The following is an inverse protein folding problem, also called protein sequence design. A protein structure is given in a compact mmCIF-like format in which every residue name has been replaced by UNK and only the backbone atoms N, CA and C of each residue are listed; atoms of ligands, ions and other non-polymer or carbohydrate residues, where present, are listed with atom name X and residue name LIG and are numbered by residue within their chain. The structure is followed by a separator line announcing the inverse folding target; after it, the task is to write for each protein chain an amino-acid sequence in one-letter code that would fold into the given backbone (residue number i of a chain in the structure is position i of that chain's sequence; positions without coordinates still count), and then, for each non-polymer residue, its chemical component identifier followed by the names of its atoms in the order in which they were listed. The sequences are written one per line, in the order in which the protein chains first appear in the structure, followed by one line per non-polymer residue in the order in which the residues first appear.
data_IF_067066496140
#
_entry.id   IF_067066496140
#
_cell.length_a   1.000
_cell.length_b   1.000
_cell.length_c   1.000
_cell.angle_alpha   90.00
_cell.angle_beta   90.00
_cell.angle_gamma   90.00
#
_symmetry.space_group_name_H-M   'P 1'
#
loop_
_entity.id
_entity.type
_entity.pdbx_description
1 polymer ?
#
# COMPACT_ATOMS: atom_id res chain seq x y z
N UNK A 1 -25.89 21.30 55.29
CA UNK A 1 -25.59 20.84 54.88
C UNK A 1 -25.66 19.42 54.37
N UNK A 2 -26.44 18.58 54.11
CA UNK A 2 -26.47 16.65 53.99
C UNK A 2 -25.22 16.25 53.05
N UNK A 3 -24.51 15.78 53.69
CA UNK A 3 -23.22 15.22 53.08
C UNK A 3 -23.82 13.86 51.93
N UNK A 4 -24.73 13.60 52.06
CA UNK A 4 -25.56 12.76 50.97
C UNK A 4 -26.35 13.81 49.55
N UNK A 5 -26.69 14.80 50.03
CA UNK A 5 -26.97 15.82 49.20
C UNK A 5 -25.72 16.49 48.43
N UNK A 6 -24.57 16.38 48.89
CA UNK A 6 -23.52 17.00 48.40
C UNK A 6 -22.96 15.97 46.97
N UNK A 7 -22.62 14.68 47.93
CA UNK A 7 -22.25 13.09 47.26
C UNK A 7 -23.40 13.02 45.84
N UNK A 8 -24.73 13.54 45.94
CA UNK A 8 -25.17 13.05 44.72
C UNK A 8 -25.55 14.12 44.07
N UNK A 9 -24.90 15.23 44.13
CA UNK A 9 -25.32 16.48 43.07
C UNK A 9 -23.36 16.44 42.86
N UNK A 10 -22.41 16.39 43.21
CA UNK A 10 -21.13 15.30 42.87
C UNK A 10 -21.38 14.52 41.33
N UNK A 11 -21.79 13.39 42.18
CA UNK A 11 -22.20 12.35 41.17
C UNK A 11 -22.99 12.61 39.78
N UNK A 12 -23.90 13.39 39.59
CA UNK A 12 -25.00 13.74 38.89
C UNK A 12 -24.00 14.96 38.07
N UNK A 13 -23.41 15.79 38.05
CA UNK A 13 -22.12 16.22 37.65
C UNK A 13 -21.59 15.48 36.89
N UNK A 14 -20.66 14.98 37.65
CA UNK A 14 -19.62 14.13 36.93
C UNK A 14 -20.79 12.97 36.14
N UNK A 15 -21.61 12.10 36.06
CA UNK A 15 -22.12 11.65 35.01
C UNK A 15 -22.32 12.32 33.76
N UNK A 16 -22.70 14.02 33.42
CA UNK A 16 -23.50 14.46 32.27
C UNK A 16 -21.93 14.90 32.39
N UNK A 17 -20.87 14.97 32.96
CA UNK A 17 -19.46 15.52 32.15
C UNK A 17 -19.16 14.18 31.63
N UNK A 18 -19.30 12.83 31.47
CA UNK A 18 -18.87 11.54 31.08
C UNK A 18 -19.51 11.27 30.07
N UNK A 19 -21.23 11.76 29.77
CA UNK A 19 -21.97 11.49 29.23
C UNK A 19 -21.63 12.58 27.56
N UNK A 20 -20.89 13.97 27.83
CA UNK A 20 -21.04 14.39 27.48
C UNK A 20 -19.29 14.52 26.65
N UNK A 21 -17.93 14.07 26.88
CA UNK A 21 -17.34 13.18 27.00
C UNK A 21 -17.45 12.07 25.75
N UNK A 22 -18.10 11.12 25.96
CA UNK A 22 -18.41 9.74 24.92
C UNK A 22 -19.41 10.83 24.16
N UNK A 23 -20.22 11.32 24.41
CA UNK A 23 -21.07 11.83 22.70
C UNK A 23 -19.97 12.77 21.54
N UNK A 24 -18.50 13.46 22.06
CA UNK A 24 -17.76 14.15 21.73
C UNK A 24 -16.66 13.05 21.24
N UNK A 25 -16.57 12.31 21.90
CA UNK A 25 -15.58 10.98 20.81
C UNK A 25 -16.01 10.45 19.70
N UNK A 26 -17.90 10.00 20.11
CA UNK A 26 -18.31 9.06 18.86
C UNK A 26 -18.50 10.53 17.50
N UNK A 27 -18.75 11.51 18.07
CA UNK A 27 -18.72 12.53 16.85
C UNK A 27 -17.38 12.46 15.84
N UNK A 28 -15.86 12.53 16.66
CA UNK A 28 -14.98 12.52 16.27
C UNK A 28 -14.21 11.32 15.68
N UNK A 29 -14.60 9.86 16.01
CA UNK A 29 -14.74 8.99 15.31
C UNK A 29 -15.86 8.82 14.12
N UNK A 30 -16.47 9.11 14.55
CA UNK A 30 -17.81 9.62 12.77
C UNK A 30 -16.29 10.47 11.95
N UNK A 31 -16.17 11.59 12.27
CA UNK A 31 -15.32 12.49 11.23
C UNK A 31 -14.06 11.92 10.88
N UNK A 32 -13.04 10.96 11.29
CA UNK A 32 -12.24 10.00 11.00
C UNK A 32 -12.88 8.73 10.14
N UNK A 33 -14.00 8.19 10.59
CA UNK A 33 -14.68 7.67 9.54
C UNK A 33 -14.83 8.25 8.35
N UNK A 34 -15.50 9.13 8.06
CA UNK A 34 -15.88 10.30 7.44
C UNK A 34 -14.50 10.05 6.38
N UNK A 35 -13.31 11.39 7.07
CA UNK A 35 -12.01 11.46 6.09
C UNK A 35 -11.71 10.32 5.47
N UNK A 36 -11.46 9.19 5.99
CA UNK A 36 -10.99 7.87 5.79
C UNK A 36 -11.57 7.21 4.26
N UNK A 37 -13.09 7.24 4.17
CA UNK A 37 -13.57 6.94 3.19
C UNK A 37 -13.90 8.33 1.72
N UNK A 38 -13.32 9.54 2.40
CA UNK A 38 -12.92 10.44 1.59
C UNK A 38 -11.36 10.13 0.56
N UNK A 39 -10.20 9.56 1.75
CA UNK A 39 -9.22 9.54 1.47
C UNK A 39 -9.20 7.71 0.46
N UNK A 40 -10.13 7.06 0.86
CA UNK A 40 -9.93 5.54 -0.25
C UNK A 40 -10.78 6.05 -1.35
N UNK A 41 -11.61 7.10 -1.47
CA UNK A 41 -12.27 7.34 -3.02
C UNK A 41 -11.15 7.78 -3.60
N UNK A 42 -10.62 9.02 -2.59
CA UNK A 42 -9.41 9.96 -3.51
C UNK A 42 -8.47 8.51 -4.32
N UNK A 43 -7.90 7.50 -3.25
CA UNK A 43 -6.65 6.46 -3.72
C UNK A 43 -7.31 5.77 -4.91
N UNK A 44 -8.71 5.27 -5.09
CA UNK A 44 -9.47 4.53 -5.94
C UNK A 44 -9.30 5.68 -7.20
N UNK A 45 -9.41 6.95 -7.54
CA UNK A 45 -9.71 7.98 -8.57
C UNK A 45 -8.43 8.22 -8.75
N UNK A 46 -7.23 8.36 -8.08
CA UNK A 46 -6.24 8.32 -8.84
C UNK A 46 -5.36 7.17 -9.14
N UNK A 47 -5.28 6.23 -8.83
CA UNK A 47 -5.16 4.63 -9.18
C UNK A 47 -5.54 4.65 -10.61
N UNK A 48 -6.95 4.88 -10.84
CA UNK A 48 -7.88 5.11 -12.27
C UNK A 48 -7.16 5.67 -13.17
N UNK A 49 -7.07 7.07 -12.51
CA UNK A 49 -6.34 8.04 -13.57
C UNK A 49 -4.74 7.52 -13.94
N UNK A 50 -3.81 6.98 -13.12
CA UNK A 50 -2.50 6.40 -13.35
C UNK A 50 -2.94 5.33 -14.47
N UNK A 51 -3.45 4.08 -14.08
CA UNK A 51 -3.74 3.18 -15.20
C UNK A 51 -4.54 3.76 -16.77
N UNK A 52 -5.26 4.94 -16.62
CA UNK A 52 -5.68 5.45 -17.90
C UNK A 52 -4.28 6.57 -18.47
N UNK A 53 -3.33 6.89 -17.71
CA UNK A 53 -1.85 7.54 -18.62
C UNK A 53 -1.30 6.32 -18.95
N UNK A 54 -1.32 5.51 -18.01
CA UNK A 54 -0.04 3.69 -18.49
C UNK A 54 -0.44 3.54 -19.65
N UNK A 55 -2.06 3.44 -19.83
CA UNK A 55 -2.19 2.26 -21.60
C UNK A 55 -2.41 3.32 -22.75
N UNK A 56 -2.22 5.35 -22.21
CA UNK A 56 -1.72 6.20 -23.24
C UNK A 56 -0.35 6.25 -23.57
N UNK A 57 0.51 5.95 -22.57
CA UNK A 57 2.07 5.60 -22.91
C UNK A 57 2.39 4.33 -23.48
N UNK A 58 1.73 3.27 -23.46
CA UNK A 58 1.77 1.90 -24.17
C UNK A 58 1.70 2.03 -25.08
N UNK A 59 0.38 2.87 -25.96
CA UNK A 59 -0.34 3.14 -27.11
C UNK A 59 0.72 4.20 -27.94
N UNK A 60 0.97 5.21 -27.70
CA UNK A 60 2.30 5.99 -28.05
C UNK A 60 3.21 5.15 -27.86
N UNK A 61 4.20 4.08 -27.35
CA UNK A 61 4.99 3.34 -27.52
C UNK A 61 5.30 2.47 -28.47
N UNK A 62 4.04 2.07 -28.85
CA UNK A 62 3.66 1.38 -29.84
C UNK A 62 3.65 2.19 -31.05
N UNK A 63 3.67 3.31 -31.25
CA UNK A 63 3.17 4.33 -32.19
C UNK A 63 4.83 4.73 -32.35
N UNK A 64 5.13 4.62 -31.76
CA UNK A 64 6.97 5.60 -31.75
C UNK A 64 7.98 4.37 -32.32
N UNK A 65 7.07 2.81 -31.84
CA UNK A 65 8.34 2.06 -32.33
C UNK A 65 7.63 1.48 -34.24
N UNK A 66 6.84 1.93 -34.18
CA UNK A 66 6.07 1.82 -36.13
C UNK A 66 6.70 2.91 -36.34
N UNK A 67 7.29 4.09 -36.11
CA UNK A 67 7.64 5.29 -36.27
C UNK A 67 9.32 4.39 -36.65
N UNK A 68 9.60 4.61 -35.70
CA UNK A 68 11.35 4.02 -35.75
C UNK A 68 11.44 3.32 -37.11
N UNK A 69 10.60 2.36 -36.91
CA UNK A 69 10.88 0.69 -38.04
C UNK A 69 11.05 1.74 -39.75
N UNK A 70 9.50 2.30 -39.71
CA UNK A 70 9.42 3.51 -41.06
C UNK A 70 10.94 4.38 -41.24
N UNK A 71 11.76 5.27 -40.36
CA UNK A 71 12.53 5.74 -40.17
C UNK A 71 13.83 4.77 -40.77
N UNK A 72 14.50 3.39 -40.58
CA UNK A 72 15.17 2.75 -40.91
C UNK A 72 14.94 2.28 -42.27
N UNK A 73 13.86 2.08 -42.98
CA UNK A 73 13.66 2.20 -44.19
C UNK A 73 14.46 3.31 -45.17
N UNK A 74 14.60 4.44 -44.62
CA UNK A 74 14.83 5.35 -44.94
C UNK A 74 16.31 5.60 -44.84
N UNK A 75 17.03 4.69 -44.24
CA UNK A 75 18.61 4.26 -43.96
C UNK A 75 19.11 3.08 -45.28
N UNK A 76 17.69 2.38 -45.38
CA UNK A 76 17.68 1.50 -46.49
C UNK A 76 17.66 2.35 -47.94
N UNK A 77 17.11 3.54 -48.10
CA UNK A 77 17.34 4.77 -49.12
C UNK A 77 16.12 3.96 -49.57
N UNK A 78 14.68 3.44 -49.16
CA UNK A 78 13.49 3.80 -49.62
C UNK A 78 12.08 4.50 -49.33
N UNK A 79 12.64 5.78 -49.01
CA UNK A 79 12.13 6.86 -48.80
C UNK A 79 12.66 8.42 -48.99
N UNK A 80 11.79 9.23 -49.24
CA UNK A 80 12.13 10.31 -49.27
C UNK A 80 12.56 10.89 -48.63
N UNK A 81 13.38 12.18 -48.47
CA UNK A 81 13.96 13.10 -47.81
C UNK A 81 12.80 13.93 -46.59
N UNK A 82 11.68 14.27 -47.94
CA UNK A 82 10.73 15.11 -46.87
C UNK A 82 10.05 14.03 -46.09
N UNK A 83 9.69 12.93 -46.52
CA UNK A 83 9.28 11.67 -45.93
C UNK A 83 9.38 11.55 -44.47
N UNK A 84 11.11 11.41 -44.30
CA UNK A 84 11.90 11.49 -43.36
C UNK A 84 11.85 12.44 -42.64
N UNK A 85 11.38 13.57 -42.78
CA UNK A 85 11.69 14.70 -42.26
C UNK A 85 10.63 14.94 -41.55
N UNK A 86 8.90 14.69 -41.91
CA UNK A 86 8.05 14.44 -41.59
C UNK A 86 7.70 13.33 -40.43
N UNK A 87 8.72 12.31 -40.52
CA UNK A 87 8.73 10.88 -39.22
C UNK A 87 9.35 11.01 -38.35
N UNK A 88 10.67 11.85 -38.41
CA UNK A 88 11.21 12.77 -37.23
C UNK A 88 10.30 13.62 -36.75
N UNK A 89 9.66 14.93 -37.57
CA UNK A 89 8.79 15.71 -36.75
C UNK A 89 7.49 14.90 -35.82
N UNK A 90 7.35 13.93 -36.49
CA UNK A 90 6.08 13.26 -35.61
C UNK A 90 7.08 11.97 -34.53
N UNK A 91 7.85 11.96 -34.74
CA UNK A 91 8.68 11.13 -33.33
C UNK A 91 9.20 12.26 -32.06
N UNK A 92 9.31 13.41 -33.02
CA UNK A 92 9.58 14.79 -31.46
C UNK A 92 8.49 14.54 -30.77
N UNK A 93 7.41 14.78 -31.11
CA UNK A 93 6.04 14.97 -30.91
C UNK A 93 5.48 13.80 -30.04
N UNK A 94 5.79 13.01 -30.55
CA UNK A 94 5.34 11.26 -29.28
C UNK A 94 6.64 11.52 -28.13
N UNK A 95 7.86 11.65 -28.43
CA UNK A 95 8.80 11.73 -27.29
C UNK A 95 8.23 12.63 -26.27
N UNK A 96 7.65 14.19 -26.59
CA UNK A 96 7.55 14.88 -25.99
C UNK A 96 6.26 14.99 -25.11
N UNK A 97 5.11 14.04 -25.66
CA UNK A 97 4.00 13.46 -25.27
C UNK A 97 3.97 12.46 -24.08
N UNK A 98 4.90 11.40 -24.53
CA UNK A 98 5.78 10.50 -23.81
C UNK A 98 6.66 11.24 -22.60
N UNK A 99 7.09 12.43 -22.48
CA UNK A 99 7.69 12.81 -21.06
C UNK A 99 6.84 13.08 -20.40
N UNK A 100 5.44 14.10 -21.25
CA UNK A 100 4.63 14.61 -20.01
C UNK A 100 3.89 13.64 -19.06
N UNK A 101 3.52 12.51 -20.21
CA UNK A 101 2.54 11.64 -19.55
C UNK A 101 3.63 11.40 -18.35
N UNK A 102 4.65 10.35 -18.53
CA UNK A 102 5.38 10.12 -17.26
C UNK A 102 5.52 11.03 -16.25
N UNK A 103 6.04 12.11 -16.65
CA UNK A 103 5.52 13.09 -15.22
C UNK A 103 4.44 12.95 -14.43
N UNK A 104 3.23 13.10 -15.42
CA UNK A 104 1.97 13.37 -14.97
C UNK A 104 1.85 11.81 -14.21
N UNK A 105 2.06 10.67 -14.67
CA UNK A 105 2.16 9.39 -13.58
C UNK A 105 2.88 9.74 -12.65
N UNK A 106 4.27 9.87 -12.77
CA UNK A 106 4.88 10.26 -11.38
C UNK A 106 4.67 11.08 -10.30
N UNK A 107 3.68 12.53 -10.77
CA UNK A 107 3.33 12.96 -10.00
C UNK A 107 2.23 12.53 -8.79
N UNK A 108 1.07 11.69 -10.23
CA UNK A 108 0.03 10.96 -9.37
C UNK A 108 0.67 9.89 -8.75
N UNK A 109 1.80 8.91 -8.83
CA UNK A 109 2.69 7.88 -7.48
C UNK A 109 2.64 8.57 -6.64
N UNK A 110 3.17 10.26 -6.39
CA UNK A 110 3.04 11.12 -5.41
C UNK A 110 2.14 10.94 -4.70
N UNK A 111 1.30 11.76 -5.30
CA UNK A 111 -0.30 12.24 -4.76
C UNK A 111 -0.47 10.97 -4.06
N UNK A 112 -0.67 9.51 -4.34
CA UNK A 112 -0.96 8.05 -4.12
C UNK A 112 -0.26 7.90 -2.52
N UNK A 113 0.88 7.73 -2.82
CA UNK A 113 1.68 7.67 -1.73
C UNK A 113 1.76 8.69 -0.75
N UNK A 114 1.23 9.89 -0.90
CA UNK A 114 1.32 11.11 0.11
C UNK A 114 -0.29 10.61 0.77
N UNK A 115 -1.35 9.76 0.36
CA UNK A 115 -2.87 9.70 0.34
C UNK A 115 -2.77 8.53 1.15
N UNK A 116 -1.92 7.86 0.89
CA UNK A 116 -1.69 5.88 1.92
C UNK A 116 -0.56 6.50 2.90
N UNK A 117 0.01 7.35 2.93
CA UNK A 117 0.58 7.67 4.94
C UNK A 117 -0.51 8.34 5.23
N UNK A 118 -1.42 9.34 4.73
CA UNK A 118 -2.60 10.03 5.26
C UNK A 118 -3.52 9.36 6.17
N UNK A 119 -4.07 8.01 5.18
CA UNK A 119 -4.59 6.71 5.67
C UNK A 119 -4.37 6.29 7.06
N UNK A 120 -3.19 6.03 6.58
CA UNK A 120 -2.70 5.09 7.98
C UNK A 120 -2.19 6.23 9.40
N UNK A 121 -1.85 6.93 9.07
CA UNK A 121 -2.14 7.94 10.39
C UNK A 121 -3.55 8.32 10.55
N UNK A 122 -4.25 8.73 9.96
CA UNK A 122 -5.97 8.68 10.08
C UNK A 122 -6.32 7.28 11.06
N UNK A 123 -6.24 6.43 10.22
CA UNK A 123 -6.42 4.99 11.16
C UNK A 123 -5.54 4.80 12.57
N UNK A 124 -4.98 5.32 12.85
CA UNK A 124 -3.68 5.52 14.09
C UNK A 124 -4.61 6.26 15.23
N UNK A 125 -4.91 7.26 14.49
CA UNK A 125 -5.09 8.53 15.33
C UNK A 125 -7.06 7.62 15.60
N UNK A 126 -7.57 7.44 15.00
CA UNK A 126 -8.95 6.54 15.01
C UNK A 126 -8.66 5.52 16.00
N UNK A 127 -7.79 4.79 16.11
CA UNK A 127 -7.44 3.56 16.65
C UNK A 127 -7.30 4.22 18.52
N UNK A 128 -5.92 5.22 18.53
CA UNK A 128 -5.97 5.66 19.60
C UNK A 128 -7.01 6.09 20.10
N UNK A 129 -7.94 7.27 19.30
CA UNK A 129 -9.02 7.28 20.46
C UNK A 129 -10.08 6.44 20.74
N UNK A 130 -10.61 5.42 19.93
CA UNK A 130 -10.96 4.11 20.19
C UNK A 130 -10.55 3.75 21.18
N UNK A 131 -9.27 3.33 21.73
CA UNK A 131 -8.32 2.92 22.99
C UNK A 131 -8.43 3.97 24.05
N UNK A 132 -8.65 4.91 23.99
CA UNK A 132 -8.89 6.20 25.16
C UNK A 132 -10.26 5.86 25.61
N UNK A 133 -11.46 6.28 24.70
CA UNK A 133 -12.58 5.67 25.48
C UNK A 133 -13.20 4.10 25.91
N UNK A 134 -11.93 3.22 25.62
CA UNK A 134 -12.63 2.11 26.30
C UNK A 134 -11.55 2.05 27.70
N UNK A 135 -10.40 2.93 27.63
CA UNK A 135 -9.47 2.97 29.44
C UNK A 135 -10.62 3.76 30.38
N UNK A 136 -11.18 4.71 29.85
CA UNK A 136 -11.72 5.69 30.46
C UNK A 136 -13.03 5.33 31.46
N UNK A 137 -13.71 3.78 30.23
CA UNK A 137 -14.60 3.22 30.89
C UNK A 137 -14.17 1.82 31.93
N UNK A 138 -13.21 1.88 32.29
CA UNK A 138 -12.74 0.81 33.33
C UNK A 138 -11.93 1.33 34.31
N UNK A 139 -12.47 1.99 34.94
CA UNK A 139 -11.76 1.89 36.52
C UNK A 139 -12.32 0.40 37.13
N UNK A 140 -11.93 -0.25 37.18
CA UNK A 140 -11.85 -1.95 37.67
C UNK A 140 -12.40 -3.19 36.95
N UNK A 141 -11.67 -4.07 37.21
CA UNK A 141 -12.01 -5.64 36.80
C UNK A 141 -11.03 -6.00 35.12
N UNK A 142 -10.45 -6.76 35.53
CA UNK A 142 -9.62 -7.33 34.51
C UNK A 142 -10.57 -8.97 34.17
N UNK A 143 -11.24 -8.52 33.17
CA UNK A 143 -12.05 -9.68 32.76
C UNK A 143 -12.45 -9.86 31.32
N UNK A 144 -11.67 -9.80 30.59
CA UNK A 144 -11.14 -10.27 29.20
C UNK A 144 -10.90 -11.65 29.81
N UNK A 145 -11.93 -12.75 29.35
CA UNK A 145 -11.26 -14.29 29.50
C UNK A 145 -10.46 -14.27 28.15
N UNK A 146 -9.27 -14.81 28.69
CA UNK A 146 -8.19 -15.02 27.60
C UNK A 146 -8.96 -16.07 26.58
N UNK A 147 -8.73 -15.56 25.86
CA UNK A 147 -9.41 -16.61 24.18
C UNK A 147 -8.00 -17.18 23.29
N UNK A 148 -8.29 -17.89 24.18
CA UNK A 148 -6.84 -19.20 23.71
C UNK A 148 -6.89 -18.94 22.04
N UNK A 149 -5.41 -19.29 21.85
CA UNK A 149 -5.58 -19.30 20.03
C UNK A 149 -6.43 -19.67 19.56
N UNK A 150 -6.62 -19.76 18.78
CA UNK A 150 -7.92 -20.12 18.16
C UNK A 150 -7.25 -21.70 17.32
N UNK A 151 -6.42 -21.02 16.75
CA UNK A 151 -5.42 -21.73 16.02
C UNK A 151 -4.04 -22.39 17.02
N UNK A 152 -3.68 -23.94 16.36
CA UNK A 152 -2.19 -24.31 17.44
C UNK A 152 -1.27 -23.45 16.83
N UNK A 153 -0.42 -22.90 18.10
CA UNK A 153 0.79 -22.19 17.81
C UNK A 153 1.91 -23.27 17.76
N UNK A 154 1.53 -24.50 17.33
CA UNK A 154 2.87 -25.45 16.87
C UNK A 154 3.09 -25.52 14.93
N UNK A 155 4.35 -26.00 15.69
CA UNK A 155 5.06 -26.26 14.18
C UNK A 155 4.41 -26.55 13.46
N UNK A 156 4.11 -26.29 12.03
CA UNK A 156 3.84 -27.29 10.86
C UNK A 156 4.25 -28.41 10.42
N UNK A 157 3.84 -29.58 11.06
CA UNK A 157 5.16 -30.93 10.74
C UNK A 157 5.44 -31.28 9.49
N UNK A 158 4.74 -30.75 8.69
CA UNK A 158 4.45 -31.42 7.10
C UNK A 158 5.64 -30.65 6.67
N UNK A 159 5.25 -29.20 6.67
CA UNK A 159 6.58 -28.25 6.23
C UNK A 159 7.85 -28.09 6.57
N UNK A 160 7.87 -28.67 7.85
CA UNK A 160 9.26 -29.05 8.45
C UNK A 160 9.92 -30.40 8.00
N UNK A 161 9.09 -31.26 7.99
CA UNK A 161 9.59 -32.59 7.15
C UNK A 161 10.17 -31.99 6.06
N UNK A 162 9.57 -31.51 4.83
CA UNK A 162 9.71 -31.23 3.38
C UNK A 162 10.51 -30.15 3.51
N UNK A 163 10.89 -29.24 4.26
CA UNK A 163 12.04 -28.36 4.58
C UNK A 163 13.34 -28.96 4.54
N UNK A 164 13.29 -29.99 5.77
CA UNK A 164 14.64 -30.89 5.78
C UNK A 164 15.53 -31.76 5.09
N UNK A 165 13.62 -32.48 4.03
CA UNK A 165 14.38 -32.54 2.82
C UNK A 165 14.79 -31.71 2.06
N UNK A 166 14.61 -31.37 1.44
CA UNK A 166 15.01 -30.18 0.56
C UNK A 166 16.29 -29.74 1.22
N UNK A 167 16.48 -29.18 2.53
CA UNK A 167 17.82 -28.79 2.86
C UNK A 167 18.74 -30.05 3.13
N UNK A 168 18.36 -31.35 3.51
CA UNK A 168 19.75 -32.28 3.33
C UNK A 168 20.00 -32.45 1.91
N UNK A 169 18.95 -32.50 0.61
CA UNK A 169 19.45 -33.06 -0.59
C UNK A 169 20.59 -31.71 -0.99
N UNK A 170 20.19 -30.61 -0.68
CA UNK A 170 21.24 -29.31 -0.94
C UNK A 170 22.15 -29.22 -0.31
N UNK A 171 22.81 -29.90 0.75
CA UNK A 171 23.47 -30.21 1.77
C UNK A 171 24.83 -31.60 1.26
N UNK A 172 23.81 -32.36 0.31
CA UNK A 172 24.04 -33.52 0.14
C UNK A 172 24.77 -33.39 -1.16
N UNK A 173 24.17 -32.67 -2.49
CA UNK A 173 24.50 -32.69 -3.47
C UNK A 173 25.76 -31.66 -3.63
N UNK A 174 26.22 -30.36 -2.82
CA UNK A 174 27.30 -29.46 -2.22
C UNK A 174 28.37 -30.47 -2.17
N UNK A 175 28.25 -31.51 -0.73
CA UNK A 175 28.95 -32.66 -0.54
C UNK A 175 29.44 -33.56 -1.34
N UNK A 176 28.62 -33.70 -2.23
CA UNK A 176 29.16 -34.72 -3.56
C UNK A 176 30.01 -33.90 -4.59
N UNK A 177 29.29 -32.99 -4.69
CA UNK A 177 30.38 -32.30 -5.82
C UNK A 177 31.67 -31.49 -4.99
N UNK A 178 31.91 -31.47 -3.82
CA UNK A 178 32.92 -31.27 -3.45
C UNK A 178 33.74 -32.54 -3.26
N UNK A 179 33.51 -33.21 -2.86
CA UNK A 179 34.48 -34.14 -3.01
C UNK A 179 34.98 -35.41 -4.36
N UNK A 180 34.00 -34.89 -5.17
CA UNK A 180 33.74 -35.03 -6.39
C UNK A 180 35.11 -34.19 -7.59
N UNK A 181 35.69 -32.82 -6.91
CA UNK A 181 36.09 -32.08 -7.46
C UNK A 181 37.65 -31.97 -6.53
N UNK A 182 37.52 -32.52 -5.82
CA UNK A 182 38.84 -32.78 -4.66
C UNK A 182 39.70 -34.22 -5.30
N UNK A 183 38.85 -35.28 -6.02
CA UNK A 183 39.69 -36.32 -6.22
C UNK A 183 39.68 -35.92 -7.94
N UNK A 184 38.94 -34.83 -8.82
CA UNK A 184 39.33 -34.42 -10.36
C UNK A 184 40.74 -33.66 -10.30
N UNK A 185 41.09 -32.72 -9.24
CA UNK A 185 42.07 -31.97 -8.69
C UNK A 185 43.33 -33.02 -7.95
N UNK A 186 43.54 -34.49 -8.29
CA UNK A 186 44.55 -35.18 -7.81
C UNK A 186 45.33 -36.22 -9.51
#
# INVERSE_FOLDING_TARGET
LDIADYLANELLERHKQIKQVHENEEEMLAKYGEHIEKIQMQLAQTRSDIAGLEKKVENLEVSAENISRKIEMKELKLLSEAESRILVGQMEDINARLANYRAAIQNKQQRYDSLMRELRETELEKTQLQMRGSLEMYGTELLVPTKGPEEPVRPNKLLNILVAVVVSLVVGLGLAFSLESLEETK
#
